data_IF_346591809937
#
_entry.id   IF_346591809937
#
_cell.length_a   1.000
_cell.length_b   1.000
_cell.length_c   1.000
_cell.angle_alpha   90.00
_cell.angle_beta   90.00
_cell.angle_gamma   90.00
#
_symmetry.space_group_name_H-M   'P 1'
#
loop_
_entity.id
_entity.type
_entity.pdbx_description
1 polymer ?
#
# COMPACT_ATOMS: atom_id res chain seq x y z
N UNK A 1 10.71 14.33 -15.53
CA UNK A 1 10.53 12.66 -15.63
C UNK A 1 9.28 12.72 -15.50
N UNK A 2 8.67 12.34 -16.97
CA UNK A 2 7.20 12.25 -16.36
C UNK A 2 6.86 10.50 -15.84
N UNK A 3 6.00 10.81 -14.80
CA UNK A 3 5.80 9.70 -14.75
C UNK A 3 4.41 9.18 -15.37
N UNK A 4 4.30 8.80 -16.37
CA UNK A 4 3.37 8.44 -17.26
C UNK A 4 2.84 7.16 -16.41
N UNK A 5 1.92 7.09 -15.31
CA UNK A 5 1.08 5.87 -14.94
C UNK A 5 1.01 4.96 -15.96
N UNK A 6 1.67 4.10 -16.33
CA UNK A 6 0.63 2.89 -16.72
C UNK A 6 -0.30 2.29 -16.28
N UNK A 7 -1.40 2.06 -16.67
CA UNK A 7 -2.63 0.97 -16.41
C UNK A 7 -2.08 -0.19 -15.93
N UNK A 8 -2.50 -0.26 -14.19
CA UNK A 8 -1.77 -1.44 -13.75
C UNK A 8 -0.97 -2.15 -13.33
N UNK A 9 -0.13 -0.78 -13.32
CA UNK A 9 1.42 -0.72 -12.41
C UNK A 9 1.30 -0.45 -10.93
N UNK A 10 0.28 0.35 -10.42
CA UNK A 10 -0.13 0.32 -8.95
C UNK A 10 -0.69 -0.62 -8.21
N UNK A 11 -1.51 -1.20 -9.13
CA UNK A 11 -2.27 -2.70 -9.15
C UNK A 11 -1.04 -3.84 -8.59
N UNK A 12 -0.30 -4.08 -9.47
CA UNK A 12 1.29 -4.57 -9.30
C UNK A 12 1.68 -4.50 -7.81
N UNK A 13 1.86 -3.15 -7.67
CA UNK A 13 2.47 -2.71 -7.00
C UNK A 13 1.92 -3.08 -5.29
N UNK A 14 0.70 -2.86 -5.35
CA UNK A 14 0.03 -3.18 -4.13
C UNK A 14 -0.31 -4.66 -3.76
N UNK A 15 -0.39 -5.07 -4.70
CA UNK A 15 -0.22 -7.28 -4.83
C UNK A 15 1.12 -7.75 -4.02
N UNK A 16 2.05 -6.61 -4.24
CA UNK A 16 3.69 -6.80 -4.14
C UNK A 16 3.97 -6.59 -2.87
N UNK A 17 2.98 -5.36 -2.21
CA UNK A 17 2.96 -4.52 -0.76
C UNK A 17 2.02 -6.15 0.30
N UNK A 18 1.02 -6.41 -0.72
CA UNK A 18 0.12 -7.13 0.56
C UNK A 18 0.63 -9.03 0.33
N UNK A 19 1.36 -8.99 -0.93
CA UNK A 19 2.44 -10.72 -0.46
C UNK A 19 3.58 -10.29 0.63
N UNK A 20 3.85 -9.12 0.70
CA UNK A 20 5.34 -8.87 1.90
C UNK A 20 4.89 -8.61 3.03
N UNK A 21 3.02 -8.62 3.55
CA UNK A 21 2.62 -8.58 4.69
C UNK A 21 3.07 -9.68 5.57
N UNK A 22 2.93 -10.87 4.93
CA UNK A 22 3.01 -12.14 6.03
C UNK A 22 4.41 -12.30 6.35
N UNK A 23 5.68 -11.53 5.26
CA UNK A 23 6.82 -12.19 5.57
C UNK A 23 7.30 -10.96 6.59
N UNK A 24 7.13 -9.76 6.62
CA UNK A 24 7.14 -8.94 7.69
C UNK A 24 6.62 -9.71 8.93
N UNK A 25 5.23 -9.90 9.18
CA UNK A 25 4.57 -10.22 10.41
C UNK A 25 5.30 -11.47 11.14
N UNK A 26 6.30 -12.68 10.28
CA UNK A 26 6.62 -13.54 10.50
C UNK A 26 7.89 -12.91 11.00
N UNK A 27 8.88 -12.07 10.26
CA UNK A 27 9.99 -11.89 10.81
C UNK A 27 9.68 -10.48 12.32
N UNK A 28 8.73 -9.98 12.61
CA UNK A 28 8.29 -9.03 13.52
C UNK A 28 8.16 -10.34 14.61
N UNK A 29 7.64 -11.66 14.73
CA UNK A 29 7.11 -12.29 15.50
C UNK A 29 8.05 -12.94 15.78
N UNK A 30 9.25 -13.56 15.15
CA UNK A 30 10.51 -14.63 14.85
C UNK A 30 11.63 -13.58 15.94
N UNK A 31 11.71 -12.52 15.48
CA UNK A 31 12.21 -11.23 16.54
C UNK A 31 11.89 -11.43 17.89
N UNK A 32 10.26 -11.57 17.58
CA UNK A 32 9.85 -11.40 19.23
C UNK A 32 10.48 -12.54 20.28
N UNK A 33 10.33 -13.94 19.37
CA UNK A 33 10.13 -14.82 20.32
C UNK A 33 11.84 -14.76 20.46
N UNK A 34 12.83 -14.63 19.39
CA UNK A 34 14.25 -14.62 19.82
C UNK A 34 14.50 -13.70 21.33
N UNK A 35 13.91 -12.15 21.24
CA UNK A 35 14.10 -11.16 22.18
C UNK A 35 13.80 -11.82 23.81
N UNK A 36 12.35 -12.34 24.13
CA UNK A 36 11.87 -13.54 24.78
C UNK A 36 12.88 -14.47 25.49
N UNK A 37 12.88 -15.05 24.63
CA UNK A 37 14.23 -16.25 24.77
C UNK A 37 15.74 -15.79 25.53
N UNK A 38 15.58 -14.48 25.25
CA UNK A 38 17.40 -13.99 25.56
C UNK A 38 17.12 -13.28 26.91
N UNK A 39 15.72 -12.92 27.11
CA UNK A 39 15.50 -12.29 28.64
C UNK A 39 15.71 -12.96 29.84
N UNK A 40 15.97 -14.09 30.06
CA UNK A 40 16.64 -15.17 31.16
C UNK A 40 17.55 -14.62 32.02
N UNK A 41 18.55 -14.50 30.50
CA UNK A 41 19.90 -13.98 30.34
C UNK A 41 20.26 -12.98 31.43
N UNK A 42 18.94 -11.96 31.36
CA UNK A 42 19.35 -10.47 31.60
C UNK A 42 18.97 -10.16 32.66
N UNK A 43 20.12 -10.03 33.79
CA UNK A 43 19.93 -9.93 35.10
C UNK A 43 19.78 -7.84 35.55
N UNK A 44 18.71 -7.84 36.47
CA UNK A 44 19.14 -6.09 36.99
C UNK A 44 17.98 -5.42 36.03
N UNK A 45 18.12 -4.09 36.72
CA UNK A 45 17.11 -3.35 36.05
C UNK A 45 17.48 -3.03 34.58
N UNK A 46 18.48 -3.45 33.48
CA UNK A 46 18.73 -3.58 32.34
C UNK A 46 17.65 -4.33 31.82
N UNK A 47 16.77 -5.57 32.28
CA UNK A 47 16.44 -6.22 31.96
C UNK A 47 14.84 -5.81 32.20
N UNK A 48 14.32 -4.87 32.82
CA UNK A 48 13.09 -4.41 33.02
C UNK A 48 13.02 -3.50 31.82
N UNK A 49 13.92 -2.45 31.87
CA UNK A 49 13.82 -1.34 30.83
C UNK A 49 14.06 -2.00 29.03
N UNK A 50 14.66 -3.07 29.21
CA UNK A 50 14.01 -3.86 27.46
C UNK A 50 13.01 -4.15 27.58
N UNK A 51 12.40 -4.79 28.82
CA UNK A 51 10.92 -5.51 28.27
C UNK A 51 9.75 -4.06 28.21
N UNK A 52 10.19 -3.29 28.85
CA UNK A 52 9.27 -2.33 28.89
C UNK A 52 9.23 -1.80 27.12
N UNK A 53 11.06 -1.45 26.30
CA UNK A 53 11.05 -1.15 25.33
C UNK A 53 10.15 -2.05 24.58
N UNK A 54 10.44 -3.06 24.61
CA UNK A 54 10.36 -4.35 23.63
C UNK A 54 8.25 -4.17 23.63
N UNK A 55 7.75 -4.22 25.02
CA UNK A 55 6.61 -3.83 24.88
C UNK A 55 5.87 -2.31 23.76
N UNK A 56 7.02 -1.10 24.24
CA UNK A 56 6.51 -0.30 23.12
C UNK A 56 6.43 -0.49 21.62
N UNK A 57 7.63 -1.39 21.24
CA UNK A 57 8.08 -1.36 20.28
C UNK A 57 6.78 -2.23 19.55
N UNK A 58 6.20 -3.33 20.19
CA UNK A 58 5.27 -4.22 19.51
C UNK A 58 3.91 -3.43 19.61
N UNK A 59 3.81 -2.74 19.90
CA UNK A 59 2.53 -1.55 20.18
C UNK A 59 2.70 -1.05 18.52
N UNK A 60 3.48 -0.74 18.33
CA UNK A 60 3.91 0.38 17.58
C UNK A 60 4.27 -0.60 16.28
N UNK A 61 4.66 -1.21 16.42
CA UNK A 61 4.61 -2.72 14.85
C UNK A 61 3.47 -3.78 14.52
N UNK A 62 2.66 -3.80 15.68
CA UNK A 62 1.44 -4.31 15.60
C UNK A 62 0.60 -3.66 14.39
N UNK A 63 0.47 -2.15 14.26
CA UNK A 63 0.28 -1.89 13.50
C UNK A 63 0.00 -1.54 11.68
N UNK A 64 1.47 -2.35 11.18
CA UNK A 64 2.44 -2.39 10.41
C UNK A 64 1.55 -3.08 9.16
N UNK A 65 0.76 -4.14 9.52
CA UNK A 65 0.34 -4.85 8.59
C UNK A 65 -1.12 -3.89 7.99
N UNK A 66 -1.71 -3.82 8.55
CA UNK A 66 -2.96 -2.84 8.48
C UNK A 66 -2.46 -1.77 7.74
N UNK A 67 -1.64 -0.94 8.44
CA UNK A 67 -1.29 0.11 7.45
C UNK A 67 -0.43 -0.35 6.00
N UNK A 68 -0.38 -1.31 5.65
CA UNK A 68 0.47 -1.60 4.40
C UNK A 68 -1.03 -2.05 3.63
N UNK A 69 -1.79 -2.97 4.25
CA UNK A 69 -3.24 -2.96 3.48
C UNK A 69 -4.20 -1.72 2.77
N UNK A 70 -3.73 -0.74 4.09
CA UNK A 70 -4.48 0.80 3.99
C UNK A 70 -3.22 1.53 2.41
N UNK A 71 -2.61 1.15 2.35
CA UNK A 71 -1.29 1.42 1.69
C UNK A 71 -1.61 1.12 0.52
N UNK A 72 -1.70 0.05 0.13
CA UNK A 72 -2.02 -1.63 -1.01
C UNK A 72 -3.29 -1.29 -1.49
N UNK A 73 -4.12 -0.85 -0.81
CA UNK A 73 -5.69 -0.20 -1.18
C UNK A 73 -5.40 1.19 -1.88
N UNK A 74 -5.10 1.97 -1.45
CA UNK A 74 -4.53 3.56 -1.90
C UNK A 74 -4.09 3.18 -3.60
N UNK A 75 -2.92 2.10 -3.39
CA UNK A 75 -2.39 2.37 -4.78
C UNK A 75 -3.14 1.30 -5.65
N UNK A 76 -4.19 0.72 -5.94
CA UNK A 76 -5.49 0.61 -6.51
C UNK A 76 -6.00 1.38 -6.92
N UNK A 77 -6.41 2.00 -6.28
CA UNK A 77 -7.55 2.96 -6.30
C UNK A 77 -6.85 4.43 -6.63
N UNK A 78 -5.60 4.58 -7.31
CA UNK A 78 -4.43 5.20 -7.83
C UNK A 78 -5.29 4.96 -9.79
N UNK A 79 -5.03 3.67 -9.72
CA UNK A 79 -5.58 2.61 -10.76
C UNK A 79 -6.70 3.29 -11.50
N UNK A 80 -7.24 2.84 -10.47
CA UNK A 80 -9.06 2.91 -10.67
C UNK A 80 -9.34 4.56 -11.47
N UNK A 81 -8.93 5.53 -10.43
CA UNK A 81 -8.86 6.37 -11.00
C UNK A 81 -8.15 6.95 -11.98
N UNK A 82 -7.08 6.69 -12.67
CA UNK A 82 -6.34 6.74 -13.90
C UNK A 82 -7.59 6.33 -14.87
N UNK A 83 -7.69 4.63 -14.63
CA UNK A 83 -8.22 4.26 -15.90
C UNK A 83 -10.07 4.95 -16.03
N UNK A 84 -10.53 5.36 -14.85
CA UNK A 84 -11.76 5.94 -14.92
C UNK A 84 -11.78 7.64 -16.06
N UNK A 85 -10.46 8.25 -15.56
CA UNK A 85 -10.50 9.76 -15.90
C UNK A 85 -10.17 9.66 -17.72
N UNK A 86 -8.99 8.14 -17.99
CA UNK A 86 -8.93 7.81 -19.66
C UNK A 86 -10.27 7.69 -19.97
N UNK A 87 -11.74 7.04 -19.67
CA UNK A 87 -12.63 7.01 -20.16
C UNK A 87 -13.05 7.98 -20.22
N UNK A 88 -13.49 9.10 -19.51
CA UNK A 88 -14.54 10.31 -19.37
C UNK A 88 -13.64 11.29 -20.23
N UNK A 89 -12.08 11.17 -20.43
CA UNK A 89 -11.54 11.90 -21.59
C UNK A 89 -11.61 11.59 -22.91
N UNK A 90 -12.25 10.11 -23.01
CA UNK A 90 -12.65 9.32 -24.55
C UNK A 90 -14.01 9.70 -24.74
N UNK A 91 -14.68 9.65 -23.93
CA UNK A 91 -16.67 9.64 -23.98
C UNK A 91 -16.13 11.68 -24.45
N UNK A 92 -15.80 12.27 -23.83
CA UNK A 92 -16.07 13.91 -24.01
C UNK A 92 -14.91 14.09 -25.09
N UNK A 93 -14.05 13.17 -25.88
CA UNK A 93 -14.00 13.27 -27.08
C UNK A 93 -14.84 12.79 -28.59
N UNK A 94 -15.26 12.00 -28.01
CA UNK A 94 -16.55 11.70 -28.82
C UNK A 94 -18.19 12.01 -28.76
N UNK A 95 -18.26 12.62 -27.44
CA UNK A 95 -19.17 13.74 -27.86
C UNK A 95 -19.08 15.11 -28.72
N UNK A 96 -18.00 14.98 -28.69
CA UNK A 96 -17.53 16.86 -28.90
C UNK A 96 -17.45 16.44 -30.72
N UNK A 97 -17.13 15.12 -30.96
CA UNK A 97 -17.04 15.17 -32.30
C UNK A 97 -18.42 14.68 -32.96
N UNK A 98 -18.89 14.19 -32.12
CA UNK A 98 -20.75 13.98 -32.42
C UNK A 98 -21.17 15.60 -32.62
N UNK A 99 -21.28 16.10 -31.85
CA UNK A 99 -21.68 17.47 -31.58
C UNK A 99 -21.06 18.22 -33.16
N UNK A 100 -20.04 17.76 -33.67
CA UNK A 100 -18.85 18.30 -34.68
C UNK A 100 -19.93 17.81 -35.88
N UNK A 101 -19.95 17.07 -36.37
CA UNK A 101 -20.94 15.84 -37.36
C UNK A 101 -22.16 16.38 -37.43
N UNK A 102 -22.86 16.41 -36.32
CA UNK A 102 -24.26 17.30 -36.56
C UNK A 102 -24.52 18.67 -36.71
N UNK A 103 -23.46 19.40 -36.26
CA UNK A 103 -23.47 20.82 -37.11
C UNK A 103 -22.53 20.81 -38.32
N UNK A 104 -21.95 20.18 -39.00
CA UNK A 104 -21.19 20.01 -40.01
C UNK A 104 -22.08 19.46 -41.11
N UNK A 105 -23.40 18.32 -41.00
CA UNK A 105 -23.93 17.62 -41.63
C UNK A 105 -23.15 16.14 -41.53
N UNK A 106 -23.58 15.40 -42.43
CA UNK A 106 -22.63 14.15 -42.90
C UNK A 106 -21.92 14.56 -43.68
N UNK A 107 -20.39 14.16 -43.81
CA UNK A 107 -19.14 14.02 -44.89
C UNK A 107 -19.26 13.38 -46.14
#
# INVERSE_FOLDING_TARGET
MNIQLTVGQQTAAAKHVEDSIADLEKLLTTLSGNIEASVPGMMGSAAGGLVESLQTWFEKVGGLGILMQEYAAALRDVDIQHATTQNDIVQEAHGQAANLEQRLGPL
#
